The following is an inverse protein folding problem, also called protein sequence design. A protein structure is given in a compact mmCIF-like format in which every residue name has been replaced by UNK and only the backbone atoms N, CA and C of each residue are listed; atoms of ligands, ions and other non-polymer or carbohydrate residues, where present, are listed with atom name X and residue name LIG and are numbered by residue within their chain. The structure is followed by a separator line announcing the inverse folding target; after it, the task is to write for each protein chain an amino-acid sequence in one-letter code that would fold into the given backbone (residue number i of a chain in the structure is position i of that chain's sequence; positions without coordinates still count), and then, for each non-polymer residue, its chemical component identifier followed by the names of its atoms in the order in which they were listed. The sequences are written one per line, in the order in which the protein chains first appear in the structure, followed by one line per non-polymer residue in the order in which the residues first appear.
data_IF_949235234223
#
_entry.id   IF_949235234223
#
_cell.length_a   1.000
_cell.length_b   1.000
_cell.length_c   1.000
_cell.angle_alpha   90.00
_cell.angle_beta   90.00
_cell.angle_gamma   90.00
#
_symmetry.space_group_name_H-M   'P 1'
#
loop_
_entity.id
_entity.type
_entity.pdbx_description
1 polymer ?
#
# COMPACT_ATOMS: atom_id res chain seq x y z
N UNK A 1 18.06 -17.60 -2.95
CA UNK A 1 17.86 -16.48 -3.30
C UNK A 1 16.64 -16.53 -2.99
N UNK A 2 15.58 -15.02 -2.82
CA UNK A 2 14.77 -15.11 -2.36
C UNK A 2 14.08 -14.87 -3.94
N UNK A 3 12.63 -15.64 -4.74
CA UNK A 3 12.39 -15.01 -5.89
C UNK A 3 11.47 -13.92 -6.05
N UNK A 4 11.02 -13.63 -4.56
CA UNK A 4 10.52 -12.14 -4.43
C UNK A 4 11.10 -10.95 -4.29
N UNK A 5 12.73 -10.68 -4.12
CA UNK A 5 13.03 -9.29 -4.22
C UNK A 5 14.12 -9.72 -4.72
N UNK A 6 15.22 -9.04 -5.16
CA UNK A 6 16.60 -9.39 -4.84
C UNK A 6 17.59 -8.38 -3.66
N UNK A 7 18.27 -8.51 -3.52
CA UNK A 7 18.78 -8.22 -2.30
C UNK A 7 19.42 -7.31 -2.07
N UNK A 8 20.55 -6.95 -3.10
CA UNK A 8 20.69 -5.62 -3.66
C UNK A 8 20.01 -4.20 -3.97
N UNK A 9 19.04 -4.93 -4.57
CA UNK A 9 17.84 -3.98 -4.59
C UNK A 9 17.36 -3.26 -3.30
N UNK A 10 17.14 -4.22 -2.36
CA UNK A 10 16.68 -3.93 -0.68
C UNK A 10 18.03 -3.00 0.14
N UNK A 11 19.32 -3.51 -0.49
CA UNK A 11 20.26 -2.55 0.20
C UNK A 11 20.66 -1.35 -0.52
N UNK A 12 20.05 -1.07 -1.45
CA UNK A 12 20.55 0.23 -2.43
C UNK A 12 19.09 0.79 -2.06
N UNK A 13 17.48 0.30 -1.66
CA UNK A 13 16.96 1.08 -1.18
C UNK A 13 16.97 1.73 0.51
N UNK A 14 17.50 0.66 1.11
CA UNK A 14 17.93 1.11 2.62
C UNK A 14 19.01 1.89 2.74
N UNK A 15 19.83 1.96 1.93
CA UNK A 15 21.39 3.16 1.53
C UNK A 15 20.78 4.53 1.32
N UNK A 16 20.18 4.59 0.54
CA UNK A 16 19.23 5.55 -0.02
C UNK A 16 18.80 6.42 1.28
N UNK A 17 17.83 5.68 1.78
CA UNK A 17 16.74 6.28 3.03
C UNK A 17 17.47 6.31 4.40
N UNK A 18 18.28 6.02 4.57
CA UNK A 18 19.02 5.34 5.99
C UNK A 18 19.18 6.48 7.24
N UNK A 19 19.33 7.93 6.41
CA UNK A 19 19.20 9.21 7.47
C UNK A 19 18.31 9.50 7.40
N UNK A 20 17.31 9.01 6.69
CA UNK A 20 15.48 9.55 6.98
C UNK A 20 14.91 8.61 7.34
N UNK A 21 15.30 7.77 7.54
CA UNK A 21 14.93 6.42 8.21
C UNK A 21 14.74 6.27 9.80
N UNK A 22 15.92 6.96 10.30
CA UNK A 22 16.09 6.61 11.61
C UNK A 22 15.20 7.20 12.40
N UNK A 23 14.13 8.47 11.97
CA UNK A 23 12.72 8.35 12.43
C UNK A 23 11.75 7.39 12.56
N UNK A 24 12.10 6.42 12.27
CA UNK A 24 10.89 5.17 12.37
C UNK A 24 11.89 4.42 14.11
N UNK A 25 12.63 4.87 14.24
CA UNK A 25 13.51 4.16 15.44
C UNK A 25 12.05 4.07 17.03
N UNK A 26 12.49 2.69 16.88
CA UNK A 26 11.24 2.11 18.00
C UNK A 26 9.37 2.42 18.01
N UNK A 27 9.37 2.89 16.72
CA UNK A 27 8.20 3.14 15.95
C UNK A 27 7.09 1.87 15.51
N UNK A 28 6.04 2.02 15.85
CA UNK A 28 4.94 0.89 15.59
C UNK A 28 4.70 1.29 13.85
N UNK A 29 4.82 0.45 12.80
CA UNK A 29 4.49 0.82 11.49
C UNK A 29 3.34 -0.28 11.05
N UNK A 30 2.13 -0.28 10.50
CA UNK A 30 1.40 -0.91 9.65
C UNK A 30 1.05 -0.39 8.18
N UNK A 31 1.14 -2.19 7.89
CA UNK A 31 1.67 -2.14 6.45
C UNK A 31 -0.03 -3.07 5.89
N UNK A 32 -0.83 -2.55 5.49
CA UNK A 32 -2.25 -3.17 4.41
C UNK A 32 -1.88 -3.55 3.66
N UNK A 33 -2.23 -4.94 2.97
CA UNK A 33 -1.75 -5.28 1.82
C UNK A 33 -0.31 -5.83 1.52
N UNK A 34 0.35 -6.05 2.52
CA UNK A 34 1.83 -6.65 2.62
C UNK A 34 2.40 -7.94 2.35
N UNK A 35 1.36 -8.67 1.76
CA UNK A 35 1.99 -10.01 1.17
C UNK A 35 1.73 -9.78 -0.19
N UNK A 36 1.17 -8.59 -0.87
CA UNK A 36 0.99 -8.38 -2.45
C UNK A 36 2.43 -7.76 -3.00
N UNK A 37 2.55 -8.30 -4.18
CA UNK A 37 3.88 -7.53 -4.99
C UNK A 37 4.84 -6.55 -3.99
N UNK A 38 3.76 -5.34 -3.99
CA UNK A 38 5.12 -4.14 -3.47
C UNK A 38 5.20 -4.23 -1.93
N UNK A 39 3.74 -4.34 -0.95
CA UNK A 39 3.71 -5.08 0.29
C UNK A 39 4.97 -6.53 0.84
N UNK A 40 5.84 -7.02 0.16
CA UNK A 40 6.73 -7.49 0.35
C UNK A 40 8.08 -7.14 0.36
N UNK A 41 8.01 -6.24 -0.28
CA UNK A 41 9.43 -5.34 -0.76
C UNK A 41 9.22 -4.38 0.41
N UNK A 42 8.22 -3.35 0.77
CA UNK A 42 8.48 -3.41 2.48
C UNK A 42 8.49 -3.72 3.23
N UNK A 43 8.23 -5.06 3.31
CA UNK A 43 8.76 -5.71 4.93
C UNK A 43 9.85 -6.15 4.97
N UNK A 44 10.78 -6.74 3.43
CA UNK A 44 12.57 -6.79 3.72
C UNK A 44 12.98 -5.38 3.77
N UNK A 45 12.64 -4.48 3.28
CA UNK A 45 13.39 -2.93 3.77
C UNK A 45 12.95 -2.75 5.20
N UNK A 46 12.29 -2.62 5.93
CA UNK A 46 11.97 -2.91 7.37
C UNK A 46 12.74 -3.94 8.15
N UNK A 47 13.03 -5.21 7.68
CA UNK A 47 13.70 -5.93 8.03
C UNK A 47 15.32 -5.64 8.36
N UNK A 48 15.60 -5.06 7.28
CA UNK A 48 17.59 -4.56 7.02
C UNK A 48 17.11 -3.45 7.70
N UNK A 49 16.45 -2.43 8.02
CA UNK A 49 16.73 -1.07 8.36
C UNK A 49 16.76 -1.31 10.03
N UNK A 50 15.70 -2.41 10.62
CA UNK A 50 15.69 -2.27 11.96
C UNK A 50 17.40 -3.48 12.08
N UNK A 51 17.97 -4.61 11.56
CA UNK A 51 18.85 -4.81 11.44
C UNK A 51 20.30 -4.37 11.30
N UNK A 52 20.27 -2.73 10.73
CA UNK A 52 21.42 -2.07 10.06
C UNK A 52 21.53 -0.94 10.21
N UNK A 53 20.41 -0.25 10.74
CA UNK A 53 19.85 1.35 10.49
C UNK A 53 19.72 1.83 11.47
N UNK A 54 18.17 0.98 12.48
CA UNK A 54 17.37 1.67 13.61
C UNK A 54 18.00 1.39 14.99
N UNK A 55 18.36 2.47 16.04
CA UNK A 55 18.67 2.31 17.04
C UNK A 55 18.21 1.07 18.02
N UNK A 56 16.52 1.64 18.24
CA UNK A 56 15.88 0.43 18.45
C UNK A 56 15.04 0.08 17.35
N UNK A 57 14.66 -1.18 17.06
CA UNK A 57 13.82 -1.92 16.44
C UNK A 57 12.60 -1.21 15.77
N UNK A 58 12.33 -1.16 14.69
CA UNK A 58 10.49 -0.63 14.66
C UNK A 58 9.82 -1.72 14.83
N UNK A 59 8.57 -1.89 15.51
CA UNK A 59 7.65 -2.93 15.24
C UNK A 59 6.58 -2.63 13.92
N UNK A 60 6.31 -3.91 13.15
CA UNK A 60 5.85 -3.82 11.99
C UNK A 60 4.49 -4.76 11.96
N UNK A 61 3.58 -4.17 11.48
CA UNK A 61 2.53 -5.33 11.61
C UNK A 61 1.75 -5.05 10.30
N UNK A 62 1.78 -6.32 9.70
CA UNK A 62 1.31 -6.37 8.39
C UNK A 62 0.40 -7.42 7.86
N UNK A 63 -0.98 -6.77 7.47
CA UNK A 63 -2.18 -7.12 7.11
C UNK A 63 -2.43 -7.80 5.62
N UNK A 64 -3.31 -8.58 5.24
CA UNK A 64 -3.43 -9.48 4.36
C UNK A 64 -4.72 -10.03 4.34
N UNK A 65 -5.35 -10.52 3.10
CA UNK A 65 -6.49 -11.54 3.41
C UNK A 65 -5.97 -12.43 2.18
N UNK A 66 -4.95 -12.20 2.01
CA UNK A 66 -4.02 -13.44 0.79
C UNK A 66 -4.99 -13.03 -1.01
N UNK A 67 -6.00 -12.66 -0.76
CA UNK A 67 -6.79 -12.57 -1.86
C UNK A 67 -6.05 -12.95 -3.69
N UNK A 68 -4.94 -11.63 -3.94
CA UNK A 68 -3.99 -11.67 -4.71
C UNK A 68 -2.97 -12.02 -4.97
N UNK A 69 -2.34 -12.65 -3.32
CA UNK A 69 -1.12 -12.88 -2.99
C UNK A 69 -0.69 -14.32 -3.64
N UNK A 70 -1.67 -15.09 -3.79
CA UNK A 70 -1.68 -16.63 -4.05
C UNK A 70 -1.26 -17.75 -3.27
N UNK A 71 -0.82 -19.10 -3.15
CA UNK A 71 -0.78 -19.46 -2.08
C UNK A 71 0.78 -19.77 -1.63
N UNK A 72 1.79 -18.80 -2.33
CA UNK A 72 3.16 -18.20 -1.72
C UNK A 72 2.86 -17.18 -1.12
N UNK A 73 1.80 -16.54 -1.12
CA UNK A 73 1.40 -15.29 -0.19
C UNK A 73 1.24 -15.86 1.34
N UNK A 74 0.42 -16.96 1.25
CA UNK A 74 0.28 -17.50 2.69
C UNK A 74 1.59 -18.25 3.54
N UNK A 75 2.65 -18.59 2.38
CA UNK A 75 3.76 -18.39 3.34
C UNK A 75 4.50 -17.93 4.03
N UNK A 76 4.07 -17.59 5.26
CA UNK A 76 4.45 -16.50 6.13
C UNK A 76 5.95 -16.56 7.23
N UNK A 77 7.03 -16.03 6.74
CA UNK A 77 7.97 -16.35 7.49
C UNK A 77 7.91 -15.92 8.69
N UNK A 78 8.33 -16.52 9.53
CA UNK A 78 8.61 -15.62 11.15
C UNK A 78 10.17 -14.54 11.03
N UNK A 79 9.57 -13.45 11.30
CA UNK A 79 10.94 -12.24 11.04
C UNK A 79 11.00 -11.69 12.75
N UNK A 80 12.14 -11.33 13.01
CA UNK A 80 12.16 -10.41 14.63
C UNK A 80 11.42 -9.34 14.13
N UNK A 81 10.07 -8.56 15.40
CA UNK A 81 9.04 -7.21 14.91
C UNK A 81 8.68 -7.28 14.19
N UNK A 82 8.57 -8.36 13.02
CA UNK A 82 7.59 -8.02 11.90
C UNK A 82 6.23 -8.84 12.43
N UNK A 83 5.21 -8.72 12.76
CA UNK A 83 4.17 -9.23 13.15
C UNK A 83 3.01 -9.58 11.88
N UNK A 84 2.76 -10.90 11.22
CA UNK A 84 1.67 -11.10 10.10
C UNK A 84 0.17 -11.41 10.51
N UNK A 85 -0.59 -10.88 10.58
CA UNK A 85 -2.06 -11.20 10.73
C UNK A 85 -2.90 -11.36 9.01
N UNK A 86 -3.64 -12.62 9.52
CA UNK A 86 -4.49 -12.32 7.79
C UNK A 86 -5.84 -11.35 8.67
N UNK A 87 -6.07 -10.71 8.15
CA UNK A 87 -6.94 -9.76 8.23
C UNK A 87 -7.47 -9.02 6.89
N UNK A 88 -8.72 -8.94 6.84
CA UNK A 88 -9.61 -8.09 5.81
C UNK A 88 -9.94 -6.90 5.92
N UNK A 89 -9.47 -5.53 5.42
CA UNK A 89 -9.08 -4.61 5.75
C UNK A 89 -10.84 -3.82 5.79
N UNK A 90 -11.64 -4.36 5.38
CA UNK A 90 -12.81 -4.00 5.16
C UNK A 90 -13.75 -4.31 6.61
N UNK A 91 -13.09 -4.76 7.43
CA UNK A 91 -13.34 -5.28 8.73
C UNK A 91 -12.35 -4.21 9.53
N UNK A 92 -13.39 -3.56 10.68
CA UNK A 92 -11.82 -3.16 11.38
C UNK A 92 -11.20 -3.73 11.96
N UNK A 93 -10.23 -2.95 12.33
CA UNK A 93 -8.71 -3.53 12.82
C UNK A 93 -8.08 -2.59 13.88
N UNK A 94 -8.05 -3.09 15.44
CA UNK A 94 -7.51 -2.39 16.59
C UNK A 94 -6.28 -3.33 17.12
N UNK A 95 -5.06 -2.77 16.95
CA UNK A 95 -4.26 -3.57 17.52
C UNK A 95 -3.81 -3.00 18.67
N UNK A 96 -3.44 -3.98 19.76
CA UNK A 96 -3.32 -3.27 21.10
C UNK A 96 -1.99 -2.59 21.66
N UNK A 97 -1.33 -2.02 20.71
CA UNK A 97 -0.29 -1.13 20.68
C UNK A 97 -0.83 0.35 19.80
N UNK A 98 -0.31 1.30 20.13
CA UNK A 98 -0.23 2.69 19.52
C UNK A 98 0.22 2.24 18.22
N UNK A 99 -0.24 2.71 16.61
CA UNK A 99 0.17 2.97 16.05
C UNK A 99 1.08 4.19 15.24
N UNK A 100 2.49 4.43 14.57
CA UNK A 100 2.59 5.35 14.59
C UNK A 100 2.66 5.94 13.05
N UNK A 101 2.91 4.84 12.18
CA UNK A 101 2.29 5.31 10.43
C UNK A 101 1.55 3.39 10.03
N UNK A 102 0.92 3.93 8.70
CA UNK A 102 0.14 3.78 8.42
C UNK A 102 0.33 3.49 6.56
N UNK A 103 0.99 2.25 5.94
CA UNK A 103 1.26 2.03 4.88
C UNK A 103 0.08 1.36 4.32
N UNK A 104 -0.93 2.13 4.02
CA UNK A 104 -2.08 1.47 3.10
C UNK A 104 -2.20 1.16 1.29
N UNK A 105 -1.93 0.02 1.12
CA UNK A 105 -1.43 -0.76 -0.03
C UNK A 105 -2.57 -1.82 -0.14
N UNK A 106 -3.29 -1.88 0.66
CA UNK A 106 -4.08 -3.19 0.19
C UNK A 106 -4.96 -2.67 -0.97
N UNK A 107 -5.76 -2.78 -1.90
CA UNK A 107 -6.14 -2.74 -2.79
C UNK A 107 -6.09 -4.50 -4.08
N UNK A 108 -7.12 -4.32 -5.05
CA UNK A 108 -6.87 -5.42 -5.78
C UNK A 108 -6.84 -4.98 -7.04
N UNK A 109 -5.24 -5.09 -7.32
CA UNK A 109 -4.36 -3.59 -8.50
C UNK A 109 -4.39 -4.65 -9.89
N UNK A 110 -4.33 -6.31 -10.03
CA UNK A 110 -4.50 -6.94 -11.12
C UNK A 110 -5.62 -7.02 -11.71
N UNK A 111 -5.75 -6.46 -13.18
CA UNK A 111 -6.91 -6.60 -14.00
C UNK A 111 -7.82 -7.79 -14.35
N UNK A 112 -6.71 -8.75 -14.06
CA UNK A 112 -7.62 -10.47 -13.59
C UNK A 112 -8.13 -10.38 -12.31
N UNK A 113 -7.77 -10.17 -11.38
CA UNK A 113 -8.41 -10.10 -9.83
C UNK A 113 -9.30 -8.93 -10.11
N UNK A 114 -9.45 -7.68 -10.46
CA UNK A 114 -10.48 -6.79 -9.84
C UNK A 114 -11.69 -6.84 -10.96
N UNK A 115 -11.63 -7.33 -12.21
CA UNK A 115 -12.29 -8.24 -13.26
C UNK A 115 -13.03 -9.28 -12.23
N UNK A 116 -12.77 -10.33 -11.63
CA UNK A 116 -12.98 -11.22 -11.03
C UNK A 116 -13.76 -10.78 -9.71
N UNK A 117 -13.46 -10.01 -8.99
CA UNK A 117 -14.03 -8.82 -7.50
C UNK A 117 -14.30 -7.68 -7.61
N UNK A 118 -15.21 -7.23 -8.73
CA UNK A 118 -15.62 -5.74 -8.91
C UNK A 118 -16.00 -5.06 -7.43
N UNK A 119 -16.81 -5.72 -6.86
CA UNK A 119 -17.54 -5.03 -6.04
C UNK A 119 -16.48 -5.05 -4.75
N UNK A 120 -15.64 -6.62 -4.24
CA UNK A 120 -14.33 -6.13 -3.34
C UNK A 120 -13.44 -5.38 -4.04
N UNK A 121 -13.61 -4.71 -5.08
CA UNK A 121 -12.08 -3.87 -5.01
C UNK A 121 -12.70 -2.71 -4.97
N UNK A 122 -14.03 -2.13 -4.73
CA UNK A 122 -14.45 -0.93 -4.34
C UNK A 122 -14.58 -0.66 -3.07
N UNK A 123 -15.15 -1.86 -2.22
CA UNK A 123 -15.25 -2.24 -0.89
C UNK A 123 -13.95 -2.36 -0.15
N UNK A 124 -12.55 -2.51 -0.26
CA UNK A 124 -11.81 -2.65 0.09
C UNK A 124 -10.99 -0.77 -0.45
N UNK A 125 -11.60 -0.13 -1.57
CA UNK A 125 -11.18 0.80 -1.70
C UNK A 125 -12.03 1.94 -0.78
N UNK A 126 -13.54 1.59 -0.42
CA UNK A 126 -13.91 2.85 0.45
C UNK A 126 -14.04 2.19 1.88
N UNK A 127 -14.61 1.19 2.29
CA UNK A 127 -14.77 0.76 3.38
C UNK A 127 -13.35 0.46 4.12
N UNK A 128 -12.19 -0.13 3.39
CA UNK A 128 -10.96 -0.75 3.85
C UNK A 128 -10.14 0.75 4.35
N UNK A 129 -10.14 1.65 2.86
CA UNK A 129 -9.36 3.07 3.32
C UNK A 129 -10.24 3.74 4.49
N UNK A 130 -11.17 3.82 4.40
CA UNK A 130 -12.09 4.20 5.81
C UNK A 130 -11.32 3.45 7.09
N UNK A 131 -12.08 2.48 7.41
CA UNK A 131 -11.34 1.62 8.37
C UNK A 131 -9.91 2.07 8.84
N UNK A 132 -9.07 2.27 8.15
CA UNK A 132 -7.24 2.89 8.05
C UNK A 132 -6.90 4.18 8.38
N UNK A 133 -8.33 5.18 7.56
CA UNK A 133 -8.09 6.52 8.41
C UNK A 133 -8.48 6.87 9.69
N UNK A 134 -9.61 6.20 10.14
CA UNK A 134 -10.03 6.10 11.62
C UNK A 134 -9.34 5.43 12.36
N UNK A 135 -8.46 4.25 12.12
CA UNK A 135 -7.72 4.02 12.57
C UNK A 135 -6.10 5.37 12.90
N UNK A 136 -5.85 5.67 11.90
CA UNK A 136 -4.62 6.92 11.61
C UNK A 136 -5.32 7.78 12.65
N UNK A 137 -6.56 8.37 12.49
CA UNK A 137 -7.31 9.31 13.47
C UNK A 137 -7.02 8.85 14.81
N UNK A 138 -7.26 7.70 14.80
CA UNK A 138 -7.66 7.55 16.67
C UNK A 138 -6.20 7.53 17.28
N UNK A 139 -4.88 7.15 16.29
CA UNK A 139 -3.48 6.65 16.91
C UNK A 139 -2.74 7.91 16.64
N UNK A 140 -3.43 9.18 16.35
CA UNK A 140 -2.83 10.60 15.62
C UNK A 140 -1.55 9.96 15.05
N UNK A 141 -1.94 8.61 13.60
CA UNK A 141 -1.01 8.11 13.01
C UNK A 141 -0.69 9.27 11.73
N UNK A 142 0.90 8.79 11.03
CA UNK A 142 0.67 9.54 10.01
C UNK A 142 0.08 8.19 8.50
N UNK A 143 -0.88 8.74 7.76
CA UNK A 143 -0.76 7.42 6.56
C UNK A 143 -0.52 7.73 5.39
N UNK A 144 -0.08 6.73 4.29
CA UNK A 144 0.16 7.08 3.24
C UNK A 144 -0.78 5.70 2.58
N UNK A 145 -0.98 6.48 1.58
CA UNK A 145 -2.29 5.77 0.48
C UNK A 145 -1.63 5.47 -0.60
N UNK A 146 -1.82 3.89 -1.22
CA UNK A 146 -0.87 3.36 -2.42
C UNK A 146 -2.28 3.80 -3.26
N UNK A 147 -2.42 5.23 -3.99
CA UNK A 147 -3.61 5.18 -5.46
C UNK A 147 -3.00 4.54 -6.49
N UNK A 148 -3.21 5.36 -7.87
CA UNK A 148 -2.41 4.99 -8.96
C UNK A 148 -2.07 6.08 -10.18
N UNK A 149 -1.99 6.10 -11.09
CA UNK A 149 -1.64 6.41 -12.47
C UNK A 149 -2.96 6.41 -12.45
N UNK A 150 -3.86 5.27 -12.78
CA UNK A 150 -5.01 5.36 -13.45
C UNK A 150 -6.41 6.20 -12.78
N UNK A 151 -6.02 7.13 -11.86
CA UNK A 151 -6.61 8.66 -11.57
C UNK A 151 -6.96 9.23 -12.81
N UNK A 152 -5.52 9.10 -13.66
CA UNK A 152 -5.56 9.96 -14.55
C UNK A 152 -6.28 9.62 -15.50
N UNK A 153 -6.82 8.32 -15.70
CA UNK A 153 -7.44 7.80 -16.82
C UNK A 153 -6.59 7.81 -17.80
N UNK A 154 -7.58 8.71 -19.68
CA UNK A 154 -6.83 8.70 -20.57
C UNK A 154 -6.46 10.29 -21.31
N UNK A 155 -5.59 10.70 -20.69
CA UNK A 155 -5.14 12.05 -20.68
C UNK A 155 -4.92 12.81 -22.07
N UNK A 156 -5.40 13.93 -22.08
CA UNK A 156 -5.17 14.39 -23.65
C UNK A 156 -4.16 14.60 -23.65
N UNK A 157 -3.36 14.29 -25.20
CA UNK A 157 -1.96 14.19 -25.53
C UNK A 157 -1.21 15.25 -25.08
N UNK A 158 -1.88 16.61 -25.28
CA UNK A 158 -1.28 17.83 -24.56
C UNK A 158 -0.66 18.25 -23.45
N UNK A 159 -1.64 16.93 -22.39
CA UNK A 159 -1.44 16.92 -20.64
C UNK A 159 -0.34 15.97 -20.64
N UNK A 160 0.21 15.15 -21.36
CA UNK A 160 1.36 14.30 -21.36
C UNK A 160 2.71 15.19 -21.32
N UNK A 161 3.50 15.23 -20.27
CA UNK A 161 3.53 13.92 -19.06
C UNK A 161 2.50 15.03 -18.09
N UNK A 162 1.59 14.25 -17.13
CA UNK A 162 0.65 14.64 -16.49
C UNK A 162 1.61 15.26 -14.89
N UNK A 163 1.07 16.37 -14.66
CA UNK A 163 1.01 17.05 -13.57
C UNK A 163 0.27 16.13 -12.84
N UNK A 164 0.74 16.14 -11.34
CA UNK A 164 -0.66 16.00 -10.31
C UNK A 164 -1.40 16.46 -9.93
N UNK A 165 -1.92 18.07 -10.12
CA UNK A 165 -2.60 18.72 -10.33
C UNK A 165 -3.99 18.28 -11.74
N UNK A 166 -3.54 17.71 -12.43
CA UNK A 166 -4.24 16.93 -13.60
C UNK A 166 -5.46 16.20 -13.11
N UNK A 167 -6.71 16.80 -13.54
CA UNK A 167 -8.03 16.22 -12.88
C UNK A 167 -8.41 14.72 -13.34
N UNK A 168 -7.61 14.30 -14.30
CA UNK A 168 -7.92 13.24 -15.06
C UNK A 168 -9.58 12.91 -15.87
N UNK A 169 -9.18 12.07 -16.89
CA UNK A 169 -10.49 11.94 -18.02
C UNK A 169 -10.65 10.24 -17.39
N UNK A 170 -11.70 10.28 -16.62
CA UNK A 170 -11.98 9.08 -16.37
C UNK A 170 -13.07 8.45 -16.18
N UNK A 171 -13.54 7.36 -17.19
CA UNK A 171 -15.29 7.15 -17.00
C UNK A 171 -15.56 6.55 -15.46
N UNK A 172 -16.79 6.58 -15.22
CA UNK A 172 -17.30 5.71 -13.76
C UNK A 172 -18.25 4.70 -14.81
N UNK A 173 -17.84 3.90 -16.15
CA UNK A 173 -18.30 2.76 -16.74
C UNK A 173 -17.35 2.19 -17.49
N UNK A 174 -17.56 0.82 -17.47
CA UNK A 174 -16.63 -0.28 -18.07
C UNK A 174 -15.70 -0.92 -17.07
N UNK A 175 -15.01 -1.74 -17.63
CA UNK A 175 -14.65 -3.31 -17.27
C UNK A 175 -12.90 -2.35 -15.87
N UNK A 176 -12.63 -1.65 -16.34
CA UNK A 176 -11.81 -1.29 -15.62
C UNK A 176 -12.21 0.15 -14.27
N UNK A 177 -13.74 0.58 -14.57
CA UNK A 177 -14.02 1.35 -13.87
C UNK A 177 -14.09 1.53 -12.36
N UNK A 178 -14.22 -0.14 -11.95
CA UNK A 178 -14.27 -0.36 -10.21
C UNK A 178 -12.81 -0.12 -9.53
N UNK A 179 -11.87 -0.43 -10.72
CA UNK A 179 -10.53 -0.13 -9.83
C UNK A 179 -10.15 1.46 -10.21
N UNK A 180 -10.41 2.03 -11.31
CA UNK A 180 -9.84 3.33 -11.37
C UNK A 180 -10.69 4.63 -10.59
N UNK A 181 -12.27 4.38 -10.04
CA UNK A 181 -12.69 4.56 -8.92
C UNK A 181 -12.19 4.52 -7.62
N UNK A 182 -11.84 3.13 -7.53
CA UNK A 182 -11.55 3.22 -6.78
C UNK A 182 -10.27 3.51 -6.10
N UNK A 183 -9.57 4.62 -6.93
CA UNK A 183 -8.42 4.71 -6.45
C UNK A 183 -8.55 6.71 -6.24
N UNK A 184 -9.61 6.99 -7.34
CA UNK A 184 -9.79 8.06 -7.20
C UNK A 184 -11.10 8.30 -5.49
N UNK A 185 -11.95 7.59 -5.29
CA UNK A 185 -12.21 7.61 -3.44
C UNK A 185 -11.54 7.59 -2.68
N UNK A 186 -10.57 7.03 -2.65
CA UNK A 186 -9.46 6.58 -1.94
C UNK A 186 -8.74 8.12 -1.74
N UNK A 187 -8.38 8.73 -2.65
CA UNK A 187 -8.10 9.65 -2.70
C UNK A 187 -8.18 10.86 -2.03
N UNK A 188 -9.93 10.75 -2.37
CA UNK A 188 -10.93 11.90 -1.69
C UNK A 188 -10.90 11.55 0.19
N UNK A 189 -11.16 10.15 0.22
CA UNK A 189 -10.72 9.87 1.84
C UNK A 189 -10.33 10.63 2.23
N UNK A 190 -8.78 10.45 1.90
CA UNK A 190 -8.02 10.54 2.59
C UNK A 190 -8.20 12.39 2.33
N UNK A 191 -8.16 13.22 1.08
CA UNK A 191 -8.26 14.32 1.30
C UNK A 191 -9.44 15.22 2.37
N UNK A 192 -10.37 14.65 2.51
CA UNK A 192 -11.49 14.90 3.87
C UNK A 192 -11.12 14.74 5.17
N UNK A 193 -10.10 13.59 5.48
CA UNK A 193 -9.20 13.18 6.48
C UNK A 193 -8.33 13.87 6.96
N UNK A 194 -7.81 14.62 6.02
CA UNK A 194 -6.76 15.88 6.28
C UNK A 194 -7.31 17.01 6.91
N UNK A 195 -8.56 17.38 6.01
CA UNK A 195 -9.14 18.80 5.86
C UNK A 195 -9.74 18.96 6.88
N UNK A 196 -10.71 17.78 7.17
CA UNK A 196 -11.80 17.72 8.11
C UNK A 196 -11.10 17.47 9.28
N UNK A 197 -10.59 16.27 9.54
CA UNK A 197 -10.23 15.46 10.77
C UNK A 197 -8.64 15.65 11.33
N UNK A 198 -8.14 16.47 10.98
CA UNK A 198 -6.34 16.44 10.86
C UNK A 198 -5.72 15.54 10.83
N UNK A 199 -5.77 14.47 10.13
CA UNK A 199 -5.17 13.48 9.59
C UNK A 199 -4.14 13.65 8.42
N UNK A 200 -2.67 13.05 8.88
CA UNK A 200 -1.80 13.62 7.97
C UNK A 200 -1.73 12.44 7.24
N UNK A 201 -2.23 12.57 5.93
CA UNK A 201 -2.21 11.93 5.20
C UNK A 201 -1.20 12.09 3.88
N UNK A 202 -0.60 11.36 3.01
CA UNK A 202 -0.17 10.94 1.88
C UNK A 202 -0.56 10.33 0.89
N UNK A 203 -0.46 10.60 -0.59
CA UNK A 203 -1.05 10.06 -1.61
C UNK A 203 0.10 9.56 -2.51
N UNK A 204 0.54 8.17 -2.99
CA UNK A 204 1.30 7.98 -3.69
C UNK A 204 0.64 7.30 -5.02
N UNK A 205 1.29 7.97 -6.65
CA UNK A 205 0.03 7.49 -7.80
C UNK A 205 1.33 6.55 -8.37
N UNK A 206 1.74 5.59 -7.88
CA UNK A 206 2.84 5.00 -9.01
C UNK A 206 2.03 4.08 -10.47
N UNK A 207 2.82 3.94 -11.16
CA UNK A 207 2.62 3.74 -12.67
C UNK A 207 3.15 2.53 -12.69
N UNK A 208 3.10 1.82 -13.80
CA UNK A 208 2.87 0.64 -14.11
C UNK A 208 4.60 0.09 -13.20
N UNK A 209 4.50 -0.32 -12.54
CA UNK A 209 5.54 -1.42 -11.59
C UNK A 209 5.88 -2.61 -11.70
N UNK A 210 7.25 -3.03 -12.31
CA UNK A 210 7.49 -4.52 -12.42
C UNK A 210 9.08 -4.53 -11.54
N UNK A 211 9.41 -6.42 -11.63
CA UNK A 211 10.41 -6.45 -10.98
C UNK A 211 9.78 -7.78 -10.56
N UNK A 212 11.21 -8.30 -9.41
CA UNK A 212 11.17 -9.43 -8.81
C UNK A 212 9.90 -9.63 -7.97
N UNK A 213 9.34 -10.80 -8.19
CA UNK A 213 8.05 -10.94 -7.01
C UNK A 213 6.94 -10.77 -7.65
N UNK A 214 6.87 -10.28 -9.29
CA UNK A 214 5.77 -10.11 -9.99
C UNK A 214 5.26 -11.50 -10.47
N UNK A 215 3.86 -11.81 -10.35
CA UNK A 215 3.46 -13.04 -11.48
C UNK A 215 3.97 -12.99 -12.66
N UNK A 216 4.07 -14.01 -13.34
CA UNK A 216 4.58 -13.93 -14.35
C UNK A 216 3.19 -13.78 -15.85
N UNK A 217 1.95 -13.88 -15.29
CA UNK A 217 1.01 -13.71 -16.23
C UNK A 217 0.16 -12.75 -15.64
N UNK A 218 0.51 -11.32 -15.00
CA UNK A 218 0.25 -10.15 -14.77
C UNK A 218 0.68 -9.01 -15.98
N UNK A 219 -0.82 -9.30 -16.33
CA UNK A 219 -1.19 -8.11 -17.71
C UNK A 219 -1.10 -6.49 -17.51
N UNK A 220 -0.18 -6.10 -16.56
CA UNK A 220 0.29 -5.21 -16.25
C UNK A 220 1.85 -4.34 -17.07
N UNK A 221 2.15 -5.33 -17.73
CA UNK A 221 3.35 -5.27 -18.07
C UNK A 221 3.69 -6.02 -19.66
#
# INVERSE_FOLDING_TARGET
MSKFFLKTDVEEIVSRVSEVAKDLSGKTILISGGRGFLGRHYTEIFLMLNENVLDEPAKVIVLDNFISAGEEGRRVPKYPNIEFIEHNVIEPFDPECKVDYIIHAAGIASPFYYRANPIETLDVAITGTKNMLDLAKKNNARITFFSSSEVYGDPDPAQVPMQESYRGNVSSMGPRACYDESKRVGETLCYIYHEYYGVHTNMIRPFNVYGPGMQENDYRV
#
